data_IF_139262241591
#
_entry.id   IF_139262241591
#
_cell.length_a   1.000
_cell.length_b   1.000
_cell.length_c   1.000
_cell.angle_alpha   90.00
_cell.angle_beta   90.00
_cell.angle_gamma   90.00
#
_symmetry.space_group_name_H-M   'P 1'
#
loop_
_entity.id
_entity.type
_entity.pdbx_description
1 polymer ?
#
# COMPACT_ATOMS: atom_id res chain seq x y z
N UNK A 1 -21.06 -15.59 -39.49
CA UNK A 1 -20.78 -15.29 -38.46
C UNK A 1 -19.50 -14.37 -37.74
N UNK A 2 -20.17 -12.85 -37.56
CA UNK A 2 -19.08 -12.10 -37.04
C UNK A 2 -18.73 -11.96 -35.68
N UNK A 3 -17.62 -12.51 -35.18
CA UNK A 3 -17.37 -12.82 -33.57
C UNK A 3 -17.17 -11.77 -33.14
N UNK A 4 -17.96 -11.16 -32.34
CA UNK A 4 -18.77 -9.97 -31.69
C UNK A 4 -17.34 -9.95 -30.83
N UNK A 5 -16.05 -9.14 -31.23
CA UNK A 5 -15.14 -9.65 -30.60
C UNK A 5 -15.32 -7.96 -28.88
N UNK A 6 -16.64 -8.10 -28.62
CA UNK A 6 -16.91 -7.25 -27.70
C UNK A 6 -15.66 -7.66 -26.07
N UNK A 7 -14.60 -7.21 -26.67
CA UNK A 7 -13.70 -7.08 -24.99
C UNK A 7 -14.77 -7.39 -23.75
N UNK A 8 -14.97 -8.12 -22.95
CA UNK A 8 -15.37 -7.87 -21.74
C UNK A 8 -15.38 -6.73 -20.77
N UNK A 9 -16.45 -6.42 -19.91
CA UNK A 9 -16.05 -5.26 -19.45
C UNK A 9 -14.90 -4.60 -18.87
N UNK A 10 -13.83 -4.22 -19.52
CA UNK A 10 -12.55 -3.59 -18.52
C UNK A 10 -13.00 -2.80 -17.00
N UNK A 11 -11.97 -3.93 -16.36
CA UNK A 11 -12.15 -3.71 -14.77
C UNK A 11 -12.18 -2.18 -14.51
N UNK A 12 -12.86 -1.31 -14.18
CA UNK A 12 -12.26 0.11 -13.84
C UNK A 12 -11.50 0.20 -12.40
N UNK A 13 -10.41 0.97 -12.59
CA UNK A 13 -9.37 0.46 -11.07
C UNK A 13 -9.49 2.11 -10.93
N UNK A 14 -9.41 2.61 -9.69
CA UNK A 14 -9.17 4.13 -9.70
C UNK A 14 -8.13 4.20 -8.11
N UNK A 15 -6.97 4.98 -8.57
CA UNK A 15 -6.24 5.18 -7.61
C UNK A 15 -5.79 7.05 -7.00
N UNK A 16 -6.39 6.71 -5.63
CA UNK A 16 -6.57 7.83 -4.74
C UNK A 16 -5.35 7.87 -3.90
N UNK A 17 -4.54 9.06 -4.22
CA UNK A 17 -3.98 10.00 -3.28
C UNK A 17 -4.48 10.80 -2.36
N UNK A 18 -4.38 10.60 -1.35
CA UNK A 18 -4.67 11.63 -0.07
C UNK A 18 -3.76 12.26 0.42
N UNK A 19 -4.12 13.36 0.19
CA UNK A 19 -2.81 14.41 1.30
C UNK A 19 -1.20 14.40 0.73
N UNK A 20 -0.37 14.86 1.49
CA UNK A 20 0.87 14.97 0.22
C UNK A 20 2.09 13.94 0.14
N UNK A 21 1.96 12.74 1.05
CA UNK A 21 2.36 11.39 0.36
C UNK A 21 1.65 10.58 -0.01
N UNK A 22 0.37 10.63 -0.42
CA UNK A 22 -0.80 10.10 -1.49
C UNK A 22 -0.14 10.70 -2.78
N UNK A 23 -0.32 12.04 -2.82
CA UNK A 23 -0.33 12.95 -4.06
C UNK A 23 1.20 12.74 -4.70
N UNK A 24 2.42 12.41 -3.55
CA UNK A 24 3.53 12.32 -3.86
C UNK A 24 3.66 11.11 -4.38
N UNK A 25 3.37 9.86 -4.40
CA UNK A 25 3.19 8.65 -4.95
C UNK A 25 2.42 8.26 -5.67
N UNK A 26 1.30 9.56 -6.16
CA UNK A 26 0.51 9.27 -7.48
C UNK A 26 1.05 10.05 -8.73
N UNK A 27 1.90 11.00 -8.45
CA UNK A 27 2.58 11.55 -9.43
C UNK A 27 3.91 10.51 -9.67
N UNK A 28 4.60 9.62 -8.78
CA UNK A 28 5.58 8.78 -8.91
C UNK A 28 4.65 7.88 -9.93
N UNK A 29 3.87 7.31 -9.29
CA UNK A 29 2.95 6.45 -10.56
C UNK A 29 3.20 6.86 -11.88
N UNK A 30 2.25 7.96 -12.00
CA UNK A 30 1.83 8.45 -13.53
C UNK A 30 3.34 8.65 -14.07
N UNK A 31 4.38 9.42 -13.44
CA UNK A 31 6.16 9.72 -14.09
C UNK A 31 6.63 8.09 -14.80
N UNK A 32 6.04 7.01 -13.64
CA UNK A 32 6.52 5.24 -13.93
C UNK A 32 5.67 4.97 -15.39
N UNK A 33 4.51 5.74 -15.97
CA UNK A 33 3.89 5.30 -16.75
C UNK A 33 2.79 3.87 -16.09
N UNK A 34 2.62 3.98 -14.84
CA UNK A 34 1.40 2.97 -14.76
C UNK A 34 0.03 2.84 -15.22
N UNK A 35 -0.12 2.28 -16.58
CA UNK A 35 -1.38 1.85 -16.74
C UNK A 35 -2.30 1.14 -16.19
N UNK A 36 -4.08 1.53 -16.92
CA UNK A 36 -4.87 0.42 -16.45
C UNK A 36 -5.52 1.26 -15.54
N UNK A 37 -4.96 2.59 -15.17
CA UNK A 37 -5.77 3.01 -13.88
C UNK A 37 -5.83 4.23 -13.56
N UNK A 38 -7.31 4.73 -13.40
CA UNK A 38 -7.58 6.55 -13.26
C UNK A 38 -7.21 7.07 -11.71
N UNK A 39 -6.07 8.01 -12.12
CA UNK A 39 -5.46 8.52 -10.92
C UNK A 39 -6.19 9.84 -10.54
N UNK A 40 -6.63 10.29 -9.78
CA UNK A 40 -7.31 10.85 -8.43
C UNK A 40 -6.38 11.48 -7.51
N UNK A 41 -6.06 13.18 -7.02
CA UNK A 41 -5.45 13.29 -6.18
C UNK A 41 -6.84 14.15 -5.40
N UNK A 42 -5.82 13.79 -4.35
CA UNK A 42 -7.55 14.61 -3.50
C UNK A 42 -6.35 15.24 -1.79
N UNK A 43 -6.52 16.77 -1.75
CA UNK A 43 -5.90 17.60 -0.67
C UNK A 43 -6.64 18.36 -0.53
N UNK A 44 -6.20 19.12 1.25
CA UNK A 44 -6.92 20.49 1.79
C UNK A 44 -5.56 21.24 1.23
N UNK A 45 -4.39 21.28 0.82
CA UNK A 45 -3.76 21.97 0.53
C UNK A 45 -3.72 22.11 -1.20
N UNK A 46 -4.13 23.37 -1.33
CA UNK A 46 -4.46 23.83 -3.41
C UNK A 46 -3.16 24.08 -3.50
N UNK A 47 -2.26 24.46 -3.10
CA UNK A 47 -0.64 24.47 -3.72
C UNK A 47 -0.19 22.86 -4.09
N UNK A 48 0.07 22.27 -2.89
CA UNK A 48 0.31 20.94 -3.16
C UNK A 48 -0.56 20.15 -4.54
N UNK A 49 -1.94 20.37 -4.46
CA UNK A 49 -2.91 19.89 -5.37
C UNK A 49 -2.79 20.30 -6.77
N UNK A 50 -2.31 21.92 -6.99
CA UNK A 50 -1.82 22.22 -8.31
C UNK A 50 -0.65 21.46 -9.06
N UNK A 51 0.36 20.97 -8.08
CA UNK A 51 1.26 20.10 -8.57
C UNK A 51 1.11 18.63 -8.86
N UNK A 52 -0.15 18.52 -8.72
CA UNK A 52 -0.36 17.30 -8.81
C UNK A 52 -0.39 16.68 -10.86
N UNK A 53 -0.23 15.90 -11.15
CA UNK A 53 0.27 14.67 -12.36
C UNK A 53 -1.14 14.57 -12.54
N UNK A 54 -2.13 14.05 -11.64
CA UNK A 54 -3.34 13.32 -11.58
C UNK A 54 -4.05 13.73 -12.36
N UNK A 55 -4.98 13.59 -13.61
CA UNK A 55 -5.76 13.68 -14.17
C UNK A 55 -7.34 14.69 -13.20
N UNK A 56 -7.79 13.80 -12.35
CA UNK A 56 -8.53 13.80 -11.27
C UNK A 56 -7.83 15.16 -10.35
N UNK A 57 -8.25 16.00 -9.93
CA UNK A 57 -7.87 17.36 -8.45
C UNK A 57 -9.36 17.39 -7.59
N UNK A 58 -9.28 16.52 -6.42
CA UNK A 58 -10.40 17.06 -5.83
C UNK A 58 -9.51 18.05 -4.65
N UNK A 59 -9.87 19.38 -4.32
CA UNK A 59 -9.79 19.95 -3.44
C UNK A 59 -10.70 19.32 -2.35
N UNK A 60 -10.64 19.31 -1.08
CA UNK A 60 -11.64 19.10 0.07
C UNK A 60 -11.27 20.03 1.18
N UNK A 61 -12.25 20.45 1.71
CA UNK A 61 -12.70 21.48 2.89
C UNK A 61 -12.03 22.70 2.88
N UNK A 62 -12.53 23.31 1.29
CA UNK A 62 -12.38 24.43 0.68
C UNK A 62 -12.47 25.70 1.79
N UNK A 63 -13.87 25.12 2.69
CA UNK A 63 -14.15 26.54 3.17
C UNK A 63 -13.48 26.48 4.85
N UNK A 64 -13.46 25.16 5.16
CA UNK A 64 -12.35 24.78 6.48
C UNK A 64 -11.02 25.28 6.28
N UNK A 65 -10.23 24.89 5.52
CA UNK A 65 -9.02 25.33 5.64
C UNK A 65 -8.42 26.51 4.58
N UNK A 66 -9.42 26.89 3.78
CA UNK A 66 -8.87 27.57 2.74
C UNK A 66 -8.09 27.49 2.03
N UNK A 67 -7.56 26.47 1.76
CA UNK A 67 -6.77 25.94 0.64
C UNK A 67 -5.32 25.53 1.77
N UNK A 68 -4.78 26.09 3.00
CA UNK A 68 -3.87 25.92 3.36
C UNK A 68 -3.57 24.76 4.03
N UNK A 69 -3.94 23.45 3.67
CA UNK A 69 -3.54 22.11 4.17
C UNK A 69 -4.81 22.11 5.86
N UNK A 70 -4.40 20.94 6.30
CA UNK A 70 -5.18 20.57 7.47
C UNK A 70 -4.25 20.82 8.66
N UNK A 71 -3.13 21.48 8.72
CA UNK A 71 -2.48 21.93 9.67
C UNK A 71 -1.82 20.60 10.61
N UNK A 72 -1.80 19.27 10.07
CA UNK A 72 -1.15 18.56 11.00
C UNK A 72 -2.59 17.74 11.85
N UNK A 73 -3.92 18.20 12.10
CA UNK A 73 -4.48 17.50 12.61
C UNK A 73 -5.42 16.94 11.94
N UNK A 74 -5.44 15.48 12.15
CA UNK A 74 -6.83 14.58 11.67
C UNK A 74 -7.62 15.22 11.45
N UNK A 75 -8.74 15.63 12.26
CA UNK A 75 -10.27 16.13 12.46
C UNK A 75 -10.32 17.27 11.52
N UNK A 76 -9.84 17.76 11.20
CA UNK A 76 -9.47 18.70 9.88
C UNK A 76 -9.86 18.11 8.75
N UNK A 77 -9.10 16.94 8.67
CA UNK A 77 -8.76 16.34 7.50
C UNK A 77 -10.39 15.46 7.08
N UNK A 78 -10.45 14.76 8.25
CA UNK A 78 -12.06 14.11 8.04
C UNK A 78 -12.93 15.08 7.88
N UNK A 79 -13.47 15.85 8.99
CA UNK A 79 -14.50 17.05 8.59
C UNK A 79 -14.12 17.43 6.79
N UNK A 80 -13.30 17.64 6.53
CA UNK A 80 -13.14 18.30 4.70
C UNK A 80 -13.65 17.18 3.93
N UNK A 81 -13.12 16.11 4.61
CA UNK A 81 -14.13 14.87 3.66
C UNK A 81 -15.15 15.30 3.59
N UNK A 82 -15.98 15.34 4.75
CA UNK A 82 -17.73 15.48 4.96
C UNK A 82 -17.97 16.60 4.20
N UNK A 83 -17.10 17.98 4.18
CA UNK A 83 -17.88 19.23 3.05
C UNK A 83 -17.93 18.82 2.17
N UNK A 84 -17.29 17.80 1.04
CA UNK A 84 -16.79 17.37 -0.33
C UNK A 84 -17.17 15.71 -0.78
N UNK A 85 -18.25 15.52 0.50
CA UNK A 85 -18.89 13.94 0.31
C UNK A 85 -18.95 13.98 -1.42
N UNK A 86 -20.31 15.03 -1.96
CA UNK A 86 -20.53 14.46 -2.79
C UNK A 86 -19.47 14.90 -4.00
N UNK A 87 -18.24 15.67 -4.23
CA UNK A 87 -17.89 15.68 -5.11
C UNK A 87 -16.79 14.30 -5.41
N UNK A 88 -16.41 13.40 -4.43
CA UNK A 88 -15.81 12.70 -3.82
C UNK A 88 -16.79 11.07 -4.20
N UNK A 89 -17.89 11.08 -4.12
CA UNK A 89 -19.02 9.94 -4.32
C UNK A 89 -19.23 10.23 -5.66
N UNK A 90 -18.80 11.05 -6.75
CA UNK A 90 -19.10 11.59 -7.74
C UNK A 90 -17.69 10.71 -8.65
N UNK A 91 -16.90 11.27 -8.51
CA UNK A 91 -15.41 11.06 -8.76
C UNK A 91 -15.08 9.42 -8.70
N UNK A 92 -15.60 8.73 -7.59
CA UNK A 92 -15.34 7.04 -7.06
C UNK A 92 -16.54 6.23 -7.29
N UNK A 93 -17.36 6.87 -7.91
CA UNK A 93 -18.61 6.07 -9.15
C UNK A 93 -18.29 5.20 -10.10
N UNK A 94 -18.98 3.68 -10.30
CA UNK A 94 -18.88 3.11 -11.41
C UNK A 94 -17.02 2.32 -10.92
N UNK A 95 -16.10 2.42 -9.84
CA UNK A 95 -15.32 1.93 -10.05
C UNK A 95 -15.66 0.24 -9.46
N UNK A 96 -14.58 -0.58 -9.97
CA UNK A 96 -14.66 -1.82 -9.39
C UNK A 96 -13.72 -2.28 -8.28
N UNK A 97 -12.70 -1.54 -8.17
CA UNK A 97 -11.31 -1.57 -7.50
C UNK A 97 -11.17 0.14 -7.52
N UNK A 98 -11.25 0.07 -5.79
CA UNK A 98 -10.50 1.48 -5.29
C UNK A 98 -9.22 1.97 -4.67
N UNK A 99 -8.22 1.80 -4.81
CA UNK A 99 -6.93 1.73 -4.17
C UNK A 99 -6.73 3.57 -3.17
N UNK A 100 -6.82 3.48 -2.13
CA UNK A 100 -6.71 4.90 -1.32
C UNK A 100 -5.08 4.91 -0.90
N UNK A 101 -4.35 5.64 -1.40
CA UNK A 101 -2.75 5.74 -0.55
C UNK A 101 -2.39 6.70 0.14
N UNK A 102 -1.73 7.19 1.13
CA UNK A 102 -1.60 8.32 2.03
C UNK A 102 -0.61 7.75 2.89
N UNK A 103 0.12 8.83 3.17
CA UNK A 103 0.86 8.87 4.62
C UNK A 103 0.45 9.11 5.69
N UNK A 104 0.65 8.52 6.74
CA UNK A 104 -0.04 8.11 8.23
C UNK A 104 0.33 9.18 8.97
N UNK A 105 -0.18 9.94 10.00
CA UNK A 105 0.42 10.58 11.07
C UNK A 105 0.57 12.39 10.67
N UNK A 106 0.41 12.47 9.49
CA UNK A 106 -0.28 14.04 8.75
C UNK A 106 -1.76 14.37 9.46
N UNK A 107 -2.46 15.66 8.94
CA UNK A 107 -3.70 15.78 9.11
C UNK A 107 -4.50 15.18 8.01
N UNK A 108 -4.11 15.94 6.73
CA UNK A 108 -4.84 15.01 5.73
C UNK A 108 -5.13 13.88 5.31
N UNK A 109 -4.05 13.21 4.94
CA UNK A 109 -4.00 11.97 4.76
C UNK A 109 -4.79 10.65 6.18
N UNK A 110 -3.93 11.06 7.58
CA UNK A 110 -4.39 10.38 8.67
C UNK A 110 -6.25 10.48 8.38
N UNK A 111 -6.92 11.78 8.89
CA UNK A 111 -8.18 11.98 8.46
C UNK A 111 -9.12 11.70 7.51
N UNK A 112 -8.81 12.18 6.08
CA UNK A 112 -9.51 11.71 5.30
C UNK A 112 -9.26 10.65 4.12
N UNK A 113 -8.45 9.66 4.48
CA UNK A 113 -7.68 8.53 3.74
C UNK A 113 -9.30 7.59 4.49
N UNK A 114 -9.37 7.57 5.59
CA UNK A 114 -10.03 6.55 6.02
C UNK A 114 -11.73 7.17 5.65
N UNK A 115 -11.76 8.01 5.52
CA UNK A 115 -13.30 8.36 5.21
C UNK A 115 -13.67 8.22 3.82
N UNK A 116 -12.40 8.21 2.73
CA UNK A 116 -12.68 8.23 1.82
C UNK A 116 -12.76 6.66 1.21
N UNK A 117 -12.18 5.90 1.83
CA UNK A 117 -12.06 5.00 1.87
C UNK A 117 -13.41 4.12 2.33
N UNK A 118 -14.16 4.82 3.15
CA UNK A 118 -15.48 3.99 3.88
C UNK A 118 -16.41 4.57 2.68
N UNK A 119 -16.24 5.80 1.69
CA UNK A 119 -16.93 6.32 0.90
C UNK A 119 -16.75 5.51 -0.38
N UNK A 120 -15.90 4.75 -0.85
CA UNK A 120 -15.61 3.67 -1.76
C UNK A 120 -16.12 2.45 -1.86
N UNK A 121 -16.06 1.89 -0.19
CA UNK A 121 -16.85 0.48 0.05
C UNK A 121 -18.13 0.86 0.23
N UNK A 122 -18.88 2.06 0.61
CA UNK A 122 -20.43 2.16 0.59
C UNK A 122 -20.90 1.93 -0.78
N UNK A 123 -19.89 2.65 -1.90
CA UNK A 123 -20.23 2.27 -3.50
C UNK A 123 -20.24 0.92 -3.84
N UNK A 124 -19.33 -0.03 -3.11
CA UNK A 124 -19.45 -1.56 -3.44
C UNK A 124 -17.82 -1.61 -4.33
N UNK A 125 -17.28 -0.68 -4.42
CA UNK A 125 -15.50 -1.32 -4.62
C UNK A 125 -14.68 -1.92 -3.96
N UNK A 126 -14.41 -3.04 -4.19
CA UNK A 126 -13.33 -3.44 -3.53
C UNK A 126 -11.97 -2.35 -3.00
N UNK A 127 -12.15 -2.01 -1.93
CA UNK A 127 -11.70 -1.19 -1.25
C UNK A 127 -10.12 -1.53 -0.81
N UNK A 128 -8.98 -1.06 -1.36
CA UNK A 128 -7.81 -1.49 -0.85
C UNK A 128 -7.25 -0.32 0.19
N UNK A 129 -6.44 -0.25 0.97
CA UNK A 129 -5.43 1.08 1.48
C UNK A 129 -4.20 0.81 1.50
N UNK A 130 -3.24 1.59 0.78
CA UNK A 130 -1.77 1.23 1.17
C UNK A 130 -1.04 2.51 1.62
N UNK A 131 -0.64 2.62 3.03
CA UNK A 131 -0.75 3.67 3.39
C UNK A 131 0.90 3.29 4.08
N UNK A 132 1.46 4.76 4.48
CA UNK A 132 2.85 4.62 5.11
C UNK A 132 2.76 5.11 6.73
N UNK A 133 3.19 4.09 7.65
CA UNK A 133 3.82 5.16 8.80
C UNK A 133 5.17 5.64 9.06
N UNK A 134 5.22 7.14 9.43
CA UNK A 134 6.08 7.65 9.64
C UNK A 134 7.56 7.31 10.30
N UNK A 135 8.44 7.59 9.95
CA UNK A 135 10.20 7.65 10.26
C UNK A 135 9.79 8.05 11.58
N UNK A 136 10.83 6.74 12.70
CA UNK A 136 11.00 7.53 14.08
C UNK A 136 11.46 8.73 14.52
N UNK A 137 11.96 8.97 13.45
CA UNK A 137 12.55 10.88 13.37
C UNK A 137 11.54 11.88 13.53
N UNK A 138 10.50 11.18 12.80
CA UNK A 138 9.25 12.08 12.84
C UNK A 138 8.68 12.87 14.21
N UNK A 139 9.16 11.64 15.11
CA UNK A 139 8.37 12.38 16.30
C UNK A 139 7.45 11.27 16.94
N UNK A 140 7.01 11.55 18.09
CA UNK A 140 5.99 10.56 18.73
C UNK A 140 5.17 11.01 18.68
N UNK A 141 4.40 12.03 18.42
CA UNK A 141 3.34 12.76 17.84
C UNK A 141 2.87 12.70 16.63
N UNK A 142 3.32 12.24 15.47
CA UNK A 142 3.41 11.99 14.34
C UNK A 142 3.01 10.20 14.53
N UNK A 143 3.42 9.83 15.24
CA UNK A 143 3.42 7.50 15.28
C UNK A 143 2.52 7.87 15.83
N UNK A 144 1.48 8.76 17.02
CA UNK A 144 -0.04 8.28 17.53
C UNK A 144 -0.86 8.80 17.15
N UNK A 145 -0.58 9.70 16.30
CA UNK A 145 -1.41 10.16 15.15
C UNK A 145 -1.86 9.17 13.88
N UNK A 146 -0.74 8.17 13.41
CA UNK A 146 -0.50 7.40 12.49
C UNK A 146 -1.48 5.96 12.79
N UNK A 147 -0.98 5.69 14.19
CA UNK A 147 -1.69 4.62 14.92
C UNK A 147 -3.21 4.87 15.01
N UNK A 148 -3.74 5.90 15.31
CA UNK A 148 -5.18 5.97 15.30
C UNK A 148 -5.72 6.52 13.64
N UNK A 149 -5.07 6.89 12.87
CA UNK A 149 -5.44 6.78 11.17
C UNK A 149 -5.40 5.37 10.91
N UNK A 150 -4.28 4.12 10.51
CA UNK A 150 -4.47 2.90 10.58
C UNK A 150 -5.09 2.44 11.32
N UNK A 151 -5.64 2.81 12.63
CA UNK A 151 -7.05 1.72 13.07
C UNK A 151 -8.74 1.66 12.10
N UNK A 152 -8.14 3.33 12.14
CA UNK A 152 -9.58 3.99 11.88
C UNK A 152 -9.60 3.19 10.02
N UNK A 153 -8.91 3.18 9.20
CA UNK A 153 -8.52 2.74 8.08
C UNK A 153 -8.88 1.69 7.68
N UNK A 154 -8.21 0.44 8.31
CA UNK A 154 -8.37 -0.99 8.77
C UNK A 154 -10.15 -1.74 9.23
N UNK A 155 -10.79 -0.48 9.71
CA UNK A 155 -12.41 -0.53 9.30
C UNK A 155 -12.89 -0.16 8.27
N UNK A 156 -12.48 0.66 7.28
CA UNK A 156 -13.03 1.56 6.68
C UNK A 156 -12.06 0.88 4.71
N UNK A 157 -11.50 -0.26 5.48
CA UNK A 157 -11.15 -1.14 3.71
C UNK A 157 -11.32 -2.50 4.21
N UNK A 158 -11.20 -2.96 2.52
CA UNK A 158 -11.37 -4.84 2.76
C UNK A 158 -9.86 -4.93 2.55
N UNK A 159 -9.14 -4.55 2.36
CA UNK A 159 -7.59 -4.81 2.81
C UNK A 159 -6.47 -3.46 2.98
N UNK A 160 -5.91 -3.64 4.28
CA UNK A 160 -4.64 -2.64 4.55
C UNK A 160 -3.68 -2.85 4.77
N UNK A 161 -2.71 -2.65 3.21
CA UNK A 161 -1.16 -2.84 3.19
C UNK A 161 -0.57 -1.35 4.03
N UNK A 162 0.07 -1.27 5.46
CA UNK A 162 0.67 -0.88 5.74
C UNK A 162 2.38 -1.30 5.78
N UNK A 163 2.91 0.04 4.86
CA UNK A 163 4.51 0.32 5.04
C UNK A 163 5.39 0.75 6.22
N UNK A 164 5.89 0.15 6.99
CA UNK A 164 6.53 0.86 7.95
C UNK A 164 8.14 1.79 7.10
N UNK A 165 7.92 2.50 7.32
CA UNK A 165 8.91 3.46 6.84
C UNK A 165 10.27 3.45 7.51
N UNK A 166 10.19 2.64 8.86
CA UNK A 166 11.27 2.78 9.15
C UNK A 166 12.30 1.84 9.03
N UNK A 167 11.71 0.54 8.32
CA UNK A 167 11.91 -0.10 7.65
C UNK A 167 12.82 -0.52 5.73
N UNK A 168 12.53 1.22 5.78
CA UNK A 168 13.33 1.51 4.54
C UNK A 168 14.73 1.33 4.95
N UNK A 169 15.00 2.16 6.14
CA UNK A 169 16.72 2.81 6.46
C UNK A 169 17.07 1.07 6.65
N UNK A 170 16.23 -0.52 6.36
CA UNK A 170 17.46 -1.36 6.90
C UNK A 170 17.42 -1.87 5.59
N UNK A 171 17.02 -0.63 3.93
CA UNK A 171 17.42 -1.27 2.74
C UNK A 171 18.54 0.00 2.61
N UNK A 172 18.25 1.17 2.65
CA UNK A 172 18.84 2.18 1.85
C UNK A 172 20.60 2.28 2.84
N UNK A 173 21.28 2.58 2.42
CA UNK A 173 22.58 3.39 2.87
C UNK A 173 22.47 4.41 4.00
N UNK A 174 23.41 4.07 4.74
CA UNK A 174 23.31 4.88 5.77
C UNK A 174 23.49 6.76 5.50
N UNK A 175 24.26 6.85 4.30
CA UNK A 175 24.47 8.10 3.80
C UNK A 175 23.44 8.36 3.16
N UNK A 176 21.96 7.96 2.86
CA UNK A 176 21.46 8.74 1.72
C UNK A 176 20.56 9.75 2.75
N UNK A 177 20.69 10.69 1.62
CA UNK A 177 19.89 12.16 2.30
C UNK A 177 18.41 12.00 2.29
N UNK A 178 17.88 12.68 3.34
CA UNK A 178 16.68 12.67 3.74
C UNK A 178 15.39 12.67 2.86
N UNK A 179 15.61 13.48 1.64
CA UNK A 179 15.16 13.17 0.10
C UNK A 179 14.98 12.05 -0.24
N UNK A 180 15.83 11.53 -0.31
CA UNK A 180 15.92 10.27 -1.24
C UNK A 180 15.49 8.79 -0.38
N UNK A 181 15.31 9.19 1.09
CA UNK A 181 15.15 8.33 1.86
C UNK A 181 13.24 8.54 1.98
N UNK A 182 12.53 9.77 2.05
CA UNK A 182 10.78 9.57 1.49
C UNK A 182 10.62 9.08 0.22
N UNK A 183 11.71 9.26 -1.18
CA UNK A 183 11.62 8.92 -2.56
C UNK A 183 11.52 7.90 -2.10
N UNK A 184 12.36 6.34 -1.55
CA UNK A 184 11.91 5.30 -1.50
C UNK A 184 10.95 4.96 -0.83
N UNK A 185 9.80 5.62 0.19
CA UNK A 185 9.39 5.69 0.75
C UNK A 185 7.93 5.80 -0.29
N UNK A 186 7.88 6.00 -1.20
CA UNK A 186 6.99 6.95 -2.46
C UNK A 186 7.32 5.65 -3.48
N UNK A 187 8.69 5.01 -3.57
CA UNK A 187 8.72 3.80 -4.54
C UNK A 187 8.03 2.94 -4.00
N UNK A 188 8.28 2.29 -2.45
CA UNK A 188 7.51 1.32 -2.23
C UNK A 188 5.65 1.10 -2.33
N UNK A 189 5.44 2.55 -2.43
CA UNK A 189 4.03 2.61 -2.18
C UNK A 189 3.62 2.48 -3.68
N UNK A 190 4.16 3.16 -4.69
CA UNK A 190 4.26 2.63 -6.06
C UNK A 190 4.30 1.06 -5.82
N UNK A 191 5.10 0.73 -5.79
CA UNK A 191 5.46 -0.93 -6.49
C UNK A 191 4.39 -1.90 -5.69
N UNK A 192 3.56 -1.41 -4.68
CA UNK A 192 2.71 -2.16 -3.95
C UNK A 192 1.47 -2.13 -4.93
N UNK A 193 1.26 -0.95 -5.08
CA UNK A 193 -0.13 -0.74 -6.08
C UNK A 193 0.03 -0.82 -7.72
N UNK A 194 1.00 -0.90 -7.66
CA UNK A 194 1.49 -1.62 -9.55
C UNK A 194 1.70 -2.98 -9.13
N UNK A 195 2.02 -3.50 -7.85
CA UNK A 195 1.69 -5.03 -8.25
C UNK A 195 0.56 -5.89 -8.08
N UNK A 196 -0.25 -4.91 -7.75
CA UNK A 196 -1.93 -5.26 -7.49
C UNK A 196 -2.44 -5.26 -8.92
N UNK A 197 -2.32 -3.94 -9.45
CA UNK A 197 -2.88 -3.21 -10.48
C UNK A 197 -2.23 -3.65 -12.11
N UNK A 198 -1.65 -4.38 -12.41
CA UNK A 198 -0.72 -4.90 -13.25
C UNK A 198 -1.37 -6.52 -13.42
N UNK A 199 -1.75 -7.03 -12.27
CA UNK A 199 -2.41 -8.29 -12.44
C UNK A 199 -3.24 -8.23 -12.97
N UNK A 200 -3.87 -7.01 -13.05
CA UNK A 200 -5.70 -6.95 -13.62
C UNK A 200 -5.57 -6.14 -15.31
N UNK A 201 -4.63 -5.00 -15.32
CA UNK A 201 -4.77 -4.02 -16.41
C UNK A 201 -3.76 -4.79 -17.02
N UNK A 202 -2.77 -5.17 -16.93
CA UNK A 202 -1.74 -5.84 -18.04
C UNK A 202 -2.08 -7.13 -18.16
N UNK A 203 -1.49 -7.34 -19.61
CA UNK A 203 -1.69 -8.75 -20.54
C UNK A 203 -0.47 -9.07 -19.83
N UNK A 204 -0.65 -10.63 -19.03
CA UNK A 204 0.29 -11.34 -18.21
C UNK A 204 0.29 -12.85 -19.48
N UNK A 205 1.72 -13.20 -19.66
CA UNK A 205 1.67 -14.94 -19.70
C UNK A 205 0.38 -15.41 -19.19
N UNK A 206 0.22 -15.56 -17.89
CA UNK A 206 -0.64 -15.91 -16.88
C UNK A 206 -1.36 -15.18 -16.00
N UNK A 207 -2.65 -14.71 -17.01
CA UNK A 207 -3.36 -13.69 -16.34
C UNK A 207 -4.37 -14.27 -14.92
N UNK A 208 -4.62 -13.05 -14.23
CA UNK A 208 -4.75 -13.28 -13.24
C UNK A 208 -6.78 -12.91 -13.31
N UNK A 209 -7.85 -13.15 -12.97
CA UNK A 209 -9.00 -12.19 -12.96
C UNK A 209 -9.40 -11.35 -11.95
N UNK A 210 -10.59 -10.96 -11.93
CA UNK A 210 -10.30 -10.09 -10.78
C UNK A 210 -11.31 -10.43 -9.58
N UNK A 211 -12.07 -11.63 -10.11
CA UNK A 211 -12.45 -12.53 -9.48
C UNK A 211 -11.77 -13.13 -8.01
N UNK A 212 -10.38 -13.68 -8.91
CA UNK A 212 -9.89 -14.40 -8.21
C UNK A 212 -8.61 -13.24 -7.05
N UNK A 213 -8.67 -12.06 -7.84
CA UNK A 213 -7.90 -10.73 -6.56
C UNK A 213 -8.95 -10.15 -5.37
N UNK A 214 -10.46 -10.13 -6.15
CA UNK A 214 -11.21 -10.21 -4.84
C UNK A 214 -11.51 -11.21 -3.56
N UNK A 215 -11.67 -12.63 -4.30
CA UNK A 215 -11.00 -13.84 -3.49
C UNK A 215 -10.01 -13.68 -2.08
N UNK A 216 -9.32 -13.06 -2.65
CA UNK A 216 -8.33 -12.99 -1.99
C UNK A 216 -7.89 -11.48 -1.19
N UNK A 217 -8.31 -10.63 -1.37
CA UNK A 217 -8.19 -9.16 -0.98
C UNK A 217 -9.88 -9.00 -0.39
N UNK A 218 -10.70 -9.53 -0.46
CA UNK A 218 -12.19 -9.10 0.10
C UNK A 218 -12.05 -9.55 1.81
N UNK A 219 -12.16 -8.33 2.56
CA UNK A 219 -12.34 -8.64 4.27
C UNK A 219 -11.42 -9.12 5.00
N UNK A 220 -10.06 -9.30 4.45
CA UNK A 220 -8.87 -9.84 4.87
C UNK A 220 -8.11 -8.92 5.80
N UNK A 221 -8.78 -7.49 6.13
CA UNK A 221 -8.24 -7.15 7.52
C UNK A 221 -6.79 -6.11 6.95
N UNK A 222 -5.19 -6.88 7.60
CA UNK A 222 -3.99 -6.51 7.07
C UNK A 222 -3.45 -7.32 6.14
N UNK A 223 -2.37 -6.79 5.53
CA UNK A 223 -1.77 -7.51 4.11
C UNK A 223 -0.37 -6.59 4.44
N UNK A 224 0.58 -7.67 3.90
CA UNK A 224 2.10 -7.15 3.42
C UNK A 224 2.67 -7.47 2.61
N UNK A 225 3.23 -6.92 2.30
CA UNK A 225 4.24 -6.97 0.95
C UNK A 225 5.78 -7.13 0.88
N UNK A 226 5.84 -8.16 0.00
CA UNK A 226 7.38 -8.45 -0.22
C UNK A 226 7.92 -8.41 -1.32
N UNK A 227 9.00 -7.98 -1.90
CA UNK A 227 9.92 -7.65 -2.95
C UNK A 227 10.91 -8.21 -3.28
N UNK A 228 11.47 -8.99 -3.93
CA UNK A 228 12.30 -9.25 -4.48
C UNK A 228 12.90 -9.88 -6.19
N UNK A 229 14.33 -9.03 -6.47
CA UNK A 229 14.82 -8.99 -7.52
C UNK A 229 16.30 -10.07 -7.39
N UNK A 230 16.28 -10.56 -8.54
CA UNK A 230 17.24 -11.29 -9.10
C UNK A 230 17.21 -11.51 -10.26
N UNK A 231 18.92 -12.02 -10.42
CA UNK A 231 19.29 -12.41 -11.72
C UNK A 231 19.98 -13.86 -12.26
N UNK A 232 20.42 -14.12 -13.18
CA UNK A 232 21.39 -15.51 -13.69
C UNK A 232 20.70 -16.56 -13.75
N UNK A 233 20.74 -17.77 -13.35
CA UNK A 233 20.64 -19.46 -13.60
C UNK A 233 19.16 -19.24 -12.37
N UNK A 234 19.44 -19.42 -11.64
CA UNK A 234 18.66 -19.49 -9.98
C UNK A 234 17.81 -18.36 -9.91
N UNK A 235 17.61 -17.14 -10.82
CA UNK A 235 16.83 -16.30 -10.67
C UNK A 235 15.57 -16.15 -9.69
N UNK A 236 14.33 -17.03 -10.40
CA UNK A 236 13.32 -16.96 -10.42
C UNK A 236 13.11 -17.75 -8.74
N UNK A 237 13.77 -19.14 -8.02
CA UNK A 237 13.94 -18.64 -6.72
C UNK A 237 14.44 -17.92 -6.07
N UNK A 238 15.60 -17.60 -6.31
CA UNK A 238 16.05 -16.34 -5.53
C UNK A 238 15.28 -14.87 -5.26
N UNK A 239 14.47 -14.72 -6.21
CA UNK A 239 13.95 -13.36 -6.35
C UNK A 239 12.52 -13.84 -5.60
N UNK A 240 11.79 -15.26 -5.23
CA UNK A 240 10.88 -15.47 -4.42
C UNK A 240 11.54 -15.62 -3.26
N UNK A 241 12.61 -16.52 -2.90
CA UNK A 241 13.56 -16.19 -1.64
C UNK A 241 13.66 -14.55 -1.03
N UNK A 242 14.24 -13.48 -1.95
CA UNK A 242 14.12 -12.22 -1.62
C UNK A 242 13.06 -11.78 -0.98
N UNK A 243 11.39 -12.14 -1.88
CA UNK A 243 10.40 -11.72 -1.57
C UNK A 243 10.09 -11.94 -0.14
N UNK A 244 10.24 -13.28 0.34
CA UNK A 244 9.30 -13.38 1.42
C UNK A 244 10.36 -13.56 2.56
N UNK A 245 11.55 -13.12 2.59
CA UNK A 245 12.63 -12.03 3.38
C UNK A 245 12.51 -11.04 3.51
N UNK A 246 12.25 -10.38 2.64
CA UNK A 246 11.68 -8.66 2.63
C UNK A 246 11.74 -8.06 3.73
N UNK A 247 12.18 -7.21 4.48
CA UNK A 247 11.97 -6.49 5.67
C UNK A 247 10.73 -5.61 5.55
N UNK A 248 10.24 -5.39 4.41
CA UNK A 248 8.75 -4.92 4.17
C UNK A 248 7.53 -5.98 4.74
N UNK A 249 7.92 -7.25 4.65
CA UNK A 249 6.69 -8.21 5.43
C UNK A 249 6.78 -8.59 6.81
N UNK A 250 7.45 -7.95 7.58
CA UNK A 250 7.88 -7.50 9.32
C UNK A 250 7.63 -8.64 9.79
N UNK A 251 6.66 -10.08 9.45
CA UNK A 251 6.43 -10.97 9.83
C UNK A 251 6.82 -12.06 8.84
N UNK A 252 7.01 -13.62 9.49
CA UNK A 252 7.01 -14.68 8.01
C UNK A 252 6.35 -14.43 7.55
N UNK A 253 5.91 -15.28 6.11
CA UNK A 253 4.81 -15.23 5.46
C UNK A 253 3.92 -16.44 6.05
N UNK A 254 4.61 -17.32 7.24
CA UNK A 254 4.02 -18.03 7.66
C UNK A 254 2.44 -17.25 8.73
N UNK A 255 1.44 -17.42 8.84
CA UNK A 255 0.54 -17.36 9.37
C UNK A 255 -0.79 -16.06 8.00
N UNK A 256 -0.28 -16.17 7.24
CA UNK A 256 -1.19 -15.59 5.88
C UNK A 256 -2.10 -16.86 5.30
N UNK A 257 -3.39 -16.93 5.59
CA UNK A 257 -4.62 -17.49 4.46
C UNK A 257 -4.18 -17.32 3.04
N UNK A 258 -3.75 -16.23 2.77
CA UNK A 258 -3.82 -15.58 1.17
C UNK A 258 -2.90 -15.02 0.75
N UNK A 259 -2.21 -15.77 -0.44
CA UNK A 259 -1.37 -14.74 -1.36
C UNK A 259 -1.61 -14.54 -2.41
N UNK A 260 -1.23 -13.07 -2.62
CA UNK A 260 -1.23 -12.57 -4.44
C UNK A 260 0.53 -12.75 -4.91
N UNK A 261 1.06 -13.34 -5.87
CA UNK A 261 2.22 -13.55 -6.37
C UNK A 261 2.44 -12.81 -7.38
N UNK A 262 2.47 -11.53 -8.04
CA UNK A 262 2.87 -11.11 -9.13
C UNK A 262 4.79 -11.50 -9.87
N UNK A 263 5.00 -12.24 -11.08
CA UNK A 263 6.06 -11.99 -11.16
C UNK A 263 6.40 -11.24 -12.49
N UNK A 264 7.49 -10.65 -12.69
CA UNK A 264 8.00 -9.52 -13.79
C UNK A 264 9.06 -10.25 -14.61
N UNK A 265 9.08 -10.74 -16.15
CA UNK A 265 10.21 -11.17 -16.48
C UNK A 265 10.54 -10.72 -18.04
N UNK A 266 11.91 -10.68 -18.58
CA UNK A 266 11.33 -10.55 -19.53
C UNK A 266 11.33 -11.55 -20.74
N UNK A 267 11.25 -11.30 -21.75
CA UNK A 267 10.22 -12.44 -23.02
C UNK A 267 11.39 -13.89 -23.06
N UNK A 268 12.32 -13.79 -22.08
CA UNK A 268 13.02 -15.27 -21.70
C UNK A 268 12.10 -16.15 -20.04
N UNK A 269 10.96 -15.28 -19.86
CA UNK A 269 10.49 -15.92 -18.97
C UNK A 269 9.82 -17.07 -19.00
N UNK A 270 10.29 -18.35 -18.35
CA UNK A 270 9.62 -19.44 -18.71
C UNK A 270 8.81 -19.75 -17.50
N UNK A 271 8.14 -21.23 -17.93
CA UNK A 271 6.82 -21.66 -16.62
C UNK A 271 7.69 -22.48 -15.82
N UNK A 272 8.88 -23.03 -16.29
CA UNK A 272 9.91 -23.35 -15.26
C UNK A 272 10.01 -22.41 -13.99
N UNK A 273 10.93 -21.10 -14.01
CA UNK A 273 10.70 -20.29 -13.46
C UNK A 273 9.28 -19.67 -12.67
N UNK A 274 8.59 -19.90 -13.10
CA UNK A 274 7.24 -19.31 -12.36
C UNK A 274 6.99 -20.41 -11.55
N UNK A 275 7.06 -21.56 -11.63
CA UNK A 275 6.79 -23.05 -11.06
C UNK A 275 7.67 -22.69 -9.86
N UNK A 276 9.13 -22.24 -10.06
CA UNK A 276 10.19 -23.13 -9.22
C UNK A 276 9.47 -21.24 -7.78
N UNK A 277 9.35 -20.73 -8.47
CA UNK A 277 9.44 -19.55 -7.91
C UNK A 277 7.70 -19.41 -6.80
N UNK A 278 7.22 -20.08 -7.21
CA UNK A 278 5.65 -20.67 -6.83
C UNK A 278 5.91 -21.65 -5.51
N UNK A 279 6.87 -22.79 -5.70
CA UNK A 279 7.22 -23.56 -4.96
C UNK A 279 7.95 -23.07 -3.93
N UNK A 280 9.05 -22.00 -3.73
CA UNK A 280 9.57 -21.56 -2.85
C UNK A 280 8.56 -20.67 -1.73
N UNK A 281 7.43 -19.95 -2.60
CA UNK A 281 6.63 -19.63 -1.68
C UNK A 281 5.53 -20.15 -0.71
N UNK A 282 5.68 -21.44 -1.48
CA UNK A 282 4.40 -22.27 -0.77
C UNK A 282 4.80 -23.04 0.15
N UNK A 283 6.08 -23.34 0.09
CA UNK A 283 7.17 -24.07 0.92
C UNK A 283 7.16 -23.27 2.59
N UNK A 284 7.21 -22.23 2.35
CA UNK A 284 7.57 -21.32 3.50
C UNK A 284 6.54 -20.78 4.33
N UNK A 285 5.09 -21.52 4.46
CA UNK A 285 4.03 -21.37 5.02
C UNK A 285 3.97 -22.81 5.34
N UNK A 286 3.41 -22.72 6.86
CA UNK A 286 2.43 -24.07 7.33
C UNK A 286 1.43 -24.20 6.90
N UNK A 287 0.78 -23.67 6.10
CA UNK A 287 -1.00 -23.82 5.66
C UNK A 287 -1.07 -23.91 4.59
N UNK A 288 -2.15 -24.14 4.41
CA UNK A 288 -2.80 -24.22 2.87
C UNK A 288 -3.02 -23.22 2.71
N UNK A 289 -2.08 -22.19 1.78
CA UNK A 289 -1.89 -21.37 1.38
C UNK A 289 -3.20 -20.84 -0.37
N UNK A 290 -4.02 -20.05 -0.14
CA UNK A 290 -5.10 -19.50 -1.27
C UNK A 290 -3.72 -18.97 -2.07
N UNK A 291 -3.19 -19.49 -3.08
CA UNK A 291 -2.09 -18.94 -3.87
C UNK A 291 -2.68 -17.97 -5.20
N UNK A 292 -2.65 -17.41 -5.70
CA UNK A 292 -2.89 -16.75 -6.72
C UNK A 292 -1.62 -16.26 -7.27
N UNK A 293 -0.66 -16.67 -8.30
CA UNK A 293 -0.12 -15.95 -9.34
C UNK A 293 -0.34 -15.77 -10.39
N UNK A 294 -0.34 -14.19 -11.04
CA UNK A 294 0.26 -14.12 -12.19
C UNK A 294 1.46 -13.86 -12.84
N UNK A 295 1.82 -13.63 -14.21
CA UNK A 295 3.25 -13.05 -14.98
C UNK A 295 2.91 -12.22 -15.60
N UNK A 296 3.81 -11.20 -15.21
CA UNK A 296 3.83 -10.01 -16.50
C UNK A 296 5.21 -10.07 -17.33
N UNK A 297 4.79 -9.86 -18.66
CA UNK A 297 6.51 -9.71 -19.76
C UNK A 297 6.89 -7.97 -19.57
N UNK A 298 7.70 -7.93 -19.43
CA UNK A 298 8.52 -6.54 -19.31
C UNK A 298 9.95 -6.76 -20.29
N UNK A 299 9.29 -6.33 -21.53
CA UNK A 299 10.78 -6.60 -22.78
C UNK A 299 12.07 -5.66 -22.06
N UNK A 300 11.68 -4.49 -21.47
CA UNK A 300 12.75 -4.13 -20.58
C UNK A 300 13.54 -4.65 -19.63
N UNK A 301 13.47 -5.50 -18.92
CA UNK A 301 13.80 -6.66 -17.89
C UNK A 301 14.31 -8.11 -19.35
N UNK A 302 15.66 -7.46 -19.22
CA UNK A 302 16.24 -9.38 -19.61
C UNK A 302 16.28 -10.13 -18.77
N UNK A 303 17.88 -10.33 -18.37
CA UNK A 303 17.62 -11.19 -17.31
C UNK A 303 17.24 -11.16 -15.81
N UNK A 304 16.79 -9.83 -15.42
CA UNK A 304 15.89 -9.92 -14.69
C UNK A 304 14.42 -10.16 -14.07
N UNK A 305 14.34 -11.46 -12.89
CA UNK A 305 13.08 -11.47 -12.93
C UNK A 305 12.55 -10.89 -11.14
N UNK A 306 11.55 -10.44 -11.31
CA UNK A 306 11.12 -9.44 -9.94
C UNK A 306 9.97 -10.40 -9.38
N UNK A 307 9.83 -10.69 -8.44
CA UNK A 307 8.75 -11.47 -7.88
C UNK A 307 8.11 -10.04 -6.66
N UNK A 308 6.71 -9.68 -6.60
CA UNK A 308 6.40 -9.39 -5.81
C UNK A 308 5.12 -10.02 -5.38
N UNK A 309 4.75 -10.35 -3.80
CA UNK A 309 4.02 -10.73 -2.60
C UNK A 309 3.49 -9.84 -2.19
N UNK A 310 2.05 -10.56 -2.11
CA UNK A 310 0.89 -10.02 -1.49
C UNK A 310 0.17 -10.65 -0.07
N UNK A 311 0.51 -11.15 0.68
CA UNK A 311 0.17 -11.68 1.27
C UNK A 311 -0.81 -11.10 2.72
N UNK A 312 -2.04 -11.35 2.65
CA UNK A 312 -3.68 -11.67 3.29
C UNK A 312 -3.46 -12.23 3.93
N UNK A 313 -4.80 -11.94 5.43
CA UNK A 313 -5.25 -12.73 6.12
C UNK A 313 -4.40 -13.09 7.70
N UNK A 314 -3.71 -12.70 8.01
CA UNK A 314 -2.79 -12.66 9.19
C UNK A 314 -3.62 -12.62 10.39
N UNK A 315 -3.70 -13.61 11.46
CA UNK A 315 -4.62 -13.46 12.60
C UNK A 315 -3.92 -12.28 13.48
N UNK A 316 -4.57 -11.59 14.02
CA UNK A 316 -4.59 -10.19 14.58
C UNK A 316 -3.73 -10.52 15.76
N UNK A 317 -3.49 -11.70 15.78
CA UNK A 317 -2.43 -12.67 17.35
C UNK A 317 -1.13 -12.66 17.21
N UNK A 318 -1.01 -12.67 15.57
CA UNK A 318 0.47 -12.82 14.93
C UNK A 318 1.07 -11.52 14.41
N UNK A 319 0.96 -10.37 14.56
CA UNK A 319 1.50 -9.22 14.48
C UNK A 319 1.69 -8.45 15.68
N UNK A 320 2.69 -8.26 15.82
CA UNK A 320 4.26 -8.03 16.66
C UNK A 320 2.64 -6.63 17.82
N UNK A 321 2.45 -7.57 18.66
CA UNK A 321 1.69 -6.91 19.25
C UNK A 321 1.40 -4.90 19.90
N UNK A 322 0.91 -4.56 19.62
CA UNK A 322 0.05 -2.91 19.59
C UNK A 322 0.23 -2.20 20.74
N UNK A 323 1.07 -2.74 22.01
CA UNK A 323 1.20 -2.29 22.96
C UNK A 323 2.41 -0.71 23.11
N UNK A 324 1.73 -0.36 23.69
CA UNK A 324 2.41 0.85 24.05
C UNK A 324 3.67 0.34 24.75
N UNK A 325 4.81 0.82 25.01
CA UNK A 325 5.64 0.52 25.66
C UNK A 325 5.70 1.20 27.15
N UNK A 326 4.93 0.41 27.57
CA UNK A 326 4.93 1.07 29.27
C UNK A 326 5.91 1.41 30.09
N UNK A 327 6.86 2.55 29.88
CA UNK A 327 8.06 2.23 30.93
C UNK A 327 7.58 1.82 32.32
N UNK A 328 8.82 1.38 33.04
CA UNK A 328 8.78 1.13 34.14
C UNK A 328 8.78 2.47 34.73
N UNK A 329 7.77 2.65 36.13
CA UNK A 329 7.43 3.23 37.00
C UNK A 329 9.31 3.32 37.40
N UNK A 330 9.71 4.43 37.81
CA UNK A 330 11.07 4.72 38.63
C UNK A 330 9.87 5.10 39.77
N UNK A 331 9.50 4.38 40.79
CA UNK A 331 9.24 5.29 42.10
C UNK A 331 10.13 4.39 43.15
N UNK A 332 11.45 5.57 43.46
CA UNK A 332 11.96 5.06 44.46
C UNK A 332 12.60 6.01 44.88
N UNK A 333 12.44 7.43 45.24
CA UNK A 333 13.00 8.65 45.81
C UNK A 333 13.44 7.67 47.02
N UNK A 334 14.57 7.42 47.75
CA UNK A 334 15.42 7.33 48.57
C UNK A 334 15.16 8.31 49.70
N UNK A 335 14.92 8.31 50.81
CA UNK A 335 14.28 9.19 52.35
C UNK A 335 15.77 9.53 52.15
N UNK A 336 16.35 10.52 52.80
CA UNK A 336 17.57 10.48 53.39
C UNK A 336 17.48 10.35 55.23
N UNK A 337 17.92 9.16 55.93
CA UNK A 337 18.23 9.13 57.29
C UNK A 337 18.84 10.47 57.89
N UNK A 338 18.13 10.86 59.20
CA UNK A 338 18.68 11.32 59.99
C UNK A 338 19.54 10.83 61.01
N UNK A 339 20.98 11.67 60.89
CA UNK A 339 21.97 11.46 61.86
C UNK A 339 22.08 11.99 62.95
N UNK A 340 22.43 11.06 63.86
CA UNK A 340 22.76 11.22 65.41
C UNK A 340 24.09 11.91 65.62
#
# INVERSE_FOLDING_TARGET
MEFDTSVGPLVTIKVIGVGGGGNNAVNRMIEHGVQGVEFIAVNTDAQALNLSKAEIKIQIGATLTRGLGAGANPEVGKNAVKESKERLQKALKGADMVIVTAGMGGGTGTGAASAIAQIARELGALTIGVVTRPFKFEGRKRATQAAGGIASMKEAVDTLIVIPNDRLLEIIDKHVPMLEAFREADHILRQGIQGISDLITVPGLINVDFADVKTIMSNKGSALIGIGRATGKDRAAEAAKRAISSPLLNTSIDGAQGVLMKLTGGTNLSLYEVQEAANVIASASDYELNMIFGSVVNENLNDEIIVTIIATGFNDQEMPSLKPSSHPSTAEMSKPQPQA
#
